data_IF_636999620249
#
_entry.id   IF_636999620249
#
_cell.length_a   1.000
_cell.length_b   1.000
_cell.length_c   1.000
_cell.angle_alpha   90.00
_cell.angle_beta   90.00
_cell.angle_gamma   90.00
#
_symmetry.space_group_name_H-M   'P 1'
#
loop_
_entity.id
_entity.type
_entity.pdbx_description
1 polymer ?
#
# COMPACT_ATOMS: atom_id res chain seq x y z
N UNK A 1 -5.24 0.52 -3.58
CA UNK A 1 -4.63 1.57 -3.68
C UNK A 1 -3.32 0.60 -2.50
N UNK A 2 -2.23 0.79 -2.71
CA UNK A 2 -1.35 -0.18 -2.17
C UNK A 2 -0.46 0.47 -1.08
N UNK A 3 0.08 -0.28 -0.22
CA UNK A 3 0.49 0.29 1.25
C UNK A 3 1.78 -0.45 0.95
N UNK A 4 3.36 0.13 0.59
CA UNK A 4 4.59 -0.03 0.91
C UNK A 4 5.41 0.53 2.31
N UNK A 5 5.95 -0.60 3.16
CA UNK A 5 6.13 -0.26 4.75
C UNK A 5 8.07 -0.46 4.38
N UNK A 6 8.49 0.34 3.93
CA UNK A 6 10.31 0.51 4.52
C UNK A 6 11.01 0.13 5.72
N UNK A 7 11.34 -0.68 6.21
CA UNK A 7 12.01 -0.88 7.32
C UNK A 7 13.71 0.00 7.43
N UNK A 8 13.89 0.48 8.48
CA UNK A 8 15.10 0.81 8.22
C UNK A 8 16.01 0.51 10.17
N UNK A 9 17.29 0.00 9.91
CA UNK A 9 17.76 -0.26 11.04
C UNK A 9 18.44 0.69 11.46
N UNK A 10 17.68 1.68 12.55
CA UNK A 10 18.01 3.01 13.83
C UNK A 10 18.82 2.42 14.43
N UNK A 11 19.87 2.67 15.08
CA UNK A 11 20.30 2.85 16.39
C UNK A 11 19.61 2.85 17.26
N UNK A 12 19.67 2.46 18.79
CA UNK A 12 18.37 3.02 20.06
C UNK A 12 19.26 4.11 20.71
N UNK A 13 20.20 4.80 20.00
CA UNK A 13 20.73 6.15 20.63
C UNK A 13 20.62 7.48 19.60
N UNK A 14 20.44 7.05 18.07
CA UNK A 14 19.78 7.88 17.31
C UNK A 14 18.74 7.73 17.36
N UNK A 15 17.55 7.25 17.67
CA UNK A 15 16.41 7.00 18.36
C UNK A 15 15.87 8.01 19.55
N UNK A 16 16.68 7.82 20.45
CA UNK A 16 16.16 8.63 21.73
C UNK A 16 17.01 9.88 21.08
N UNK A 17 17.66 10.49 20.61
CA UNK A 17 18.39 11.50 20.30
C UNK A 17 17.56 12.40 19.33
N UNK A 18 16.62 11.96 18.38
CA UNK A 18 15.41 12.62 18.04
C UNK A 18 14.18 12.78 18.59
N UNK A 19 13.99 11.38 19.24
CA UNK A 19 12.72 11.58 20.46
C UNK A 19 12.95 12.58 21.23
N UNK A 20 14.24 13.49 21.71
CA UNK A 20 14.80 14.35 22.61
C UNK A 20 14.79 15.38 21.79
N UNK A 21 14.68 15.66 20.82
CA UNK A 21 14.22 16.61 19.57
C UNK A 21 12.97 17.86 19.32
N UNK A 22 11.85 16.82 20.47
CA UNK A 22 10.40 17.01 20.51
C UNK A 22 9.97 17.54 18.95
N UNK A 23 9.84 16.24 18.32
CA UNK A 23 8.75 16.11 17.00
C UNK A 23 7.21 15.70 18.18
N UNK A 24 6.73 16.51 17.70
CA UNK A 24 5.09 16.23 18.88
C UNK A 24 4.63 15.54 17.31
N UNK A 25 4.62 13.77 17.40
CA UNK A 25 4.24 13.31 16.27
C UNK A 25 2.28 13.41 17.37
N UNK A 26 1.00 13.38 16.70
CA UNK A 26 -0.33 13.16 17.11
C UNK A 26 -0.10 11.79 17.96
N UNK A 27 -0.34 12.13 18.95
CA UNK A 27 -0.73 10.23 19.88
C UNK A 27 -1.62 9.42 19.22
N UNK A 28 -1.50 8.98 18.56
CA UNK A 28 -2.85 7.63 17.62
C UNK A 28 -3.41 7.32 18.84
N UNK A 29 -4.51 7.81 18.96
CA UNK A 29 -6.03 7.49 20.12
C UNK A 29 -6.24 6.26 19.11
N UNK A 30 -6.74 5.62 19.96
CA UNK A 30 -7.30 3.86 19.42
C UNK A 30 -8.55 4.16 18.56
N UNK A 31 -8.70 2.92 17.86
CA UNK A 31 -9.53 3.28 16.57
C UNK A 31 -9.25 3.56 15.19
N UNK A 32 -7.67 3.21 14.57
CA UNK A 32 -7.47 3.67 13.39
C UNK A 32 -7.91 2.47 12.81
N UNK A 33 -9.60 2.38 11.37
CA UNK A 33 -9.48 2.00 10.65
C UNK A 33 -10.14 0.79 11.06
N UNK A 34 -11.94 1.08 10.57
CA UNK A 34 -12.94 0.21 10.70
C UNK A 34 -13.92 0.03 9.28
N UNK A 35 -13.22 0.85 8.31
CA UNK A 35 -13.71 0.69 6.46
C UNK A 35 -12.96 -0.25 5.75
N UNK A 36 -12.76 -1.51 6.21
CA UNK A 36 -12.73 -2.37 4.64
C UNK A 36 -14.30 -2.67 4.54
N UNK A 37 -14.89 -2.90 3.66
CA UNK A 37 -16.04 -2.55 3.31
C UNK A 37 -15.77 -4.37 2.53
N UNK A 38 -16.38 -5.25 3.30
CA UNK A 38 -16.09 -6.74 3.34
C UNK A 38 -17.59 -7.23 2.61
N UNK A 39 -18.06 -7.20 1.35
CA UNK A 39 -19.60 -7.56 0.34
C UNK A 39 -19.50 -8.84 1.24
N UNK A 40 -20.54 -9.42 1.57
CA UNK A 40 -21.07 -10.66 1.90
C UNK A 40 -21.24 -11.46 0.77
N UNK A 41 -21.01 -12.76 0.86
CA UNK A 41 -21.35 -13.58 -0.24
C UNK A 41 -22.42 -12.99 -1.01
N UNK A 42 -23.34 -13.08 -0.32
CA UNK A 42 -24.64 -12.33 -0.66
C UNK A 42 -24.63 -11.75 -1.93
N UNK A 43 -23.82 -10.30 -1.95
CA UNK A 43 -23.73 -9.29 -2.26
C UNK A 43 -22.73 -9.34 -3.40
N UNK A 44 -22.07 -10.23 -3.37
CA UNK A 44 -21.35 -11.27 -4.42
C UNK A 44 -22.00 -11.79 -5.36
N UNK A 45 -22.62 -12.45 -4.70
CA UNK A 45 -23.54 -13.24 -5.68
C UNK A 45 -24.37 -12.42 -6.59
N UNK A 46 -25.53 -11.31 -6.19
CA UNK A 46 -25.65 -9.98 -6.94
C UNK A 46 -25.38 -9.82 -8.08
N UNK A 47 -24.09 -9.32 -7.79
CA UNK A 47 -23.24 -8.66 -8.70
C UNK A 47 -22.88 -9.80 -9.73
N UNK A 48 -22.51 -10.62 -9.37
CA UNK A 48 -22.12 -11.70 -10.55
C UNK A 48 -23.62 -12.08 -11.04
N UNK A 49 -24.49 -12.24 -10.51
CA UNK A 49 -26.01 -12.37 -11.60
C UNK A 49 -26.35 -11.39 -12.44
N UNK A 50 -26.14 -9.60 -11.93
CA UNK A 50 -26.76 -9.15 -12.98
C UNK A 50 -25.69 -8.72 -13.97
N UNK A 51 -24.86 -9.76 -14.02
CA UNK A 51 -23.10 -8.97 -15.11
C UNK A 51 -23.72 -9.82 -16.45
N UNK A 52 -24.01 -10.48 -16.51
CA UNK A 52 -23.79 -11.53 -17.92
C UNK A 52 -24.41 -11.62 -18.91
N UNK A 53 -25.42 -10.15 -19.16
CA UNK A 53 -25.18 -10.01 -20.98
C UNK A 53 -24.95 -8.73 -21.32
N UNK A 54 -23.41 -8.25 -21.12
CA UNK A 54 -22.97 -7.16 -21.72
C UNK A 54 -21.69 -7.64 -22.73
N UNK A 55 -21.17 -7.27 -24.19
CA UNK A 55 -19.98 -8.17 -24.71
C UNK A 55 -18.92 -7.05 -23.93
N UNK A 56 -18.49 -6.23 -23.44
CA UNK A 56 -17.68 -5.39 -22.76
C UNK A 56 -17.07 -5.86 -21.59
N UNK A 57 -17.96 -7.55 -20.34
CA UNK A 57 -17.46 -8.00 -19.53
C UNK A 57 -16.95 -8.89 -20.06
N UNK A 58 -16.78 -9.82 -20.88
CA UNK A 58 -15.99 -10.80 -20.92
C UNK A 58 -14.22 -10.17 -21.43
N UNK A 59 -14.42 -9.34 -22.02
CA UNK A 59 -12.75 -8.79 -22.07
C UNK A 59 -11.84 -8.86 -20.98
N UNK A 60 -12.84 -7.74 -19.84
CA UNK A 60 -12.04 -7.34 -18.71
C UNK A 60 -11.44 -8.66 -17.52
N UNK A 61 -12.68 -9.46 -17.46
CA UNK A 61 -12.24 -10.59 -16.86
C UNK A 61 -11.34 -11.67 -17.35
N UNK A 62 -11.37 -11.51 -18.63
CA UNK A 62 -10.80 -12.43 -19.31
C UNK A 62 -9.02 -11.85 -19.17
N UNK A 63 -8.93 -10.76 -19.45
CA UNK A 63 -7.33 -9.54 -19.53
C UNK A 63 -7.42 -10.38 -17.64
N UNK A 64 -7.97 -10.06 -16.22
CA UNK A 64 -7.34 -9.99 -15.25
C UNK A 64 -7.09 -11.47 -15.09
N UNK A 65 -7.82 -12.97 -15.42
CA UNK A 65 -7.48 -13.91 -15.69
C UNK A 65 -6.33 -14.63 -16.65
N UNK A 66 -6.23 -13.50 -17.75
CA UNK A 66 -4.82 -14.07 -18.42
C UNK A 66 -3.63 -13.51 -17.87
N UNK A 67 -3.53 -12.53 -16.84
CA UNK A 67 -2.41 -11.79 -16.34
C UNK A 67 -1.69 -12.67 -15.71
N UNK A 68 0.07 -12.77 -16.16
CA UNK A 68 1.00 -13.89 -15.59
C UNK A 68 0.34 -12.93 -13.85
N UNK A 69 0.68 -13.94 -12.87
CA UNK A 69 0.60 -13.27 -11.44
C UNK A 69 2.39 -13.41 -10.69
N UNK A 70 2.74 -12.69 -10.41
CA UNK A 70 4.39 -13.22 -9.91
C UNK A 70 4.55 -13.90 -8.81
N UNK A 71 5.03 -14.93 -8.59
CA UNK A 71 5.30 -15.56 -7.20
C UNK A 71 6.37 -14.81 -6.61
N UNK A 72 5.71 -13.55 -6.09
CA UNK A 72 6.77 -12.63 -4.52
C UNK A 72 7.02 -13.61 -3.38
N UNK A 73 8.46 -13.96 -2.78
CA UNK A 73 8.52 -14.88 -1.93
C UNK A 73 9.21 -13.57 -0.99
N UNK A 74 8.81 -14.02 0.26
CA UNK A 74 9.80 -13.57 1.22
C UNK A 74 11.23 -13.39 1.42
N UNK A 75 12.08 -12.77 1.87
CA UNK A 75 13.68 -12.70 1.41
C UNK A 75 14.17 -12.75 0.63
N UNK A 76 13.46 -12.58 -0.86
CA UNK A 76 13.88 -12.34 -2.64
C UNK A 76 14.12 -11.15 -2.48
N UNK A 77 15.23 -10.20 -3.39
CA UNK A 77 15.46 -9.18 -3.58
C UNK A 77 14.43 -8.27 -3.80
N UNK A 78 13.88 -7.16 -3.52
CA UNK A 78 12.48 -6.50 -4.37
C UNK A 78 13.30 -6.21 -5.79
N UNK A 79 12.31 -6.19 -6.85
CA UNK A 79 12.85 -5.16 -7.88
C UNK A 79 12.63 -3.88 -7.75
N UNK A 80 13.28 -2.95 -7.93
CA UNK A 80 13.37 -1.17 -8.18
C UNK A 80 12.30 -1.40 -8.87
N UNK A 81 11.64 0.48 -8.57
CA UNK A 81 10.90 0.56 -9.34
C UNK A 81 10.88 2.28 -10.14
N UNK A 82 10.17 3.21 -10.72
CA UNK A 82 10.41 4.29 -10.75
C UNK A 82 8.80 4.81 -10.28
N UNK A 83 8.64 5.50 -9.83
CA UNK A 83 7.42 6.68 -9.29
C UNK A 83 7.45 7.71 -9.19
N UNK A 84 7.03 8.45 -9.37
CA UNK A 84 6.31 9.89 -9.71
C UNK A 84 6.10 10.10 -7.68
N UNK A 85 7.12 11.50 -7.76
CA UNK A 85 6.92 11.96 -6.01
C UNK A 85 5.47 13.10 -5.80
N UNK A 86 4.07 12.74 -5.39
CA UNK A 86 3.47 13.41 -5.73
C UNK A 86 3.90 14.79 -5.17
N UNK A 87 2.82 15.95 -5.38
CA UNK A 87 3.45 17.43 -5.49
C UNK A 87 4.46 17.73 -6.24
N UNK A 88 5.20 16.59 -6.85
CA UNK A 88 6.27 17.07 -7.73
C UNK A 88 5.91 16.54 -9.42
N UNK A 89 6.80 16.76 -10.18
CA UNK A 89 6.56 15.86 -11.63
C UNK A 89 8.36 15.32 -11.56
N UNK A 90 8.96 15.28 -10.44
CA UNK A 90 9.70 14.59 -10.07
C UNK A 90 9.99 12.61 -10.40
N UNK A 91 10.14 11.99 -11.07
CA UNK A 91 10.42 10.71 -10.95
C UNK A 91 11.62 10.22 -10.47
N UNK A 92 11.63 9.31 -9.41
CA UNK A 92 12.46 8.42 -8.40
C UNK A 92 12.33 7.50 -8.62
N UNK A 93 13.65 6.89 -8.28
CA UNK A 93 13.64 5.32 -7.81
C UNK A 93 13.02 4.96 -6.41
N UNK A 94 12.08 3.66 -6.21
CA UNK A 94 12.05 3.41 -4.74
C UNK A 94 12.75 2.75 -4.72
N UNK A 95 14.32 2.60 -4.70
CA UNK A 95 15.40 2.50 -3.99
C UNK A 95 15.92 3.70 -3.03
N UNK A 96 16.03 4.76 -4.42
CA UNK A 96 16.85 5.91 -4.11
C UNK A 96 15.22 6.64 -3.30
N UNK A 97 14.59 6.19 -2.74
CA UNK A 97 13.53 6.90 -1.59
C UNK A 97 13.73 6.09 -0.13
N UNK A 98 14.47 4.68 -0.17
CA UNK A 98 14.55 4.27 0.42
C UNK A 98 15.99 4.87 1.59
N UNK A 99 17.16 5.41 0.67
CA UNK A 99 18.40 5.35 0.73
C UNK A 99 18.78 6.65 1.01
N UNK A 100 17.49 7.60 0.53
CA UNK A 100 17.58 9.62 1.13
C UNK A 100 16.82 9.88 2.01
N UNK A 101 16.46 9.37 3.03
CA UNK A 101 14.92 9.17 3.44
C UNK A 101 15.65 10.94 4.77
N UNK A 102 15.20 11.63 5.15
CA UNK A 102 15.45 12.27 5.86
C UNK A 102 15.59 12.17 7.31
N UNK A 103 16.57 12.11 7.90
CA UNK A 103 16.76 11.91 9.72
C UNK A 103 16.48 12.44 10.05
N UNK A 104 15.05 13.28 10.02
CA UNK A 104 14.91 14.65 10.90
C UNK A 104 13.87 13.95 11.51
N UNK A 105 13.14 12.70 11.75
CA UNK A 105 12.60 11.50 12.34
C UNK A 105 12.90 10.06 12.28
N UNK A 106 13.32 9.90 13.81
CA UNK A 106 13.85 8.44 14.16
C UNK A 106 12.52 7.46 13.83
N UNK A 107 12.40 6.79 12.62
CA UNK A 107 11.46 6.06 12.69
C UNK A 107 11.50 4.62 12.45
N UNK A 108 10.99 3.51 12.94
CA UNK A 108 12.01 2.20 12.63
C UNK A 108 11.13 1.99 11.44
N UNK A 109 10.39 2.78 10.66
CA UNK A 109 9.85 2.26 9.27
C UNK A 109 9.36 3.46 8.63
N UNK A 110 9.10 3.71 7.49
CA UNK A 110 8.70 4.39 6.83
C UNK A 110 7.39 3.98 6.12
N UNK A 111 6.20 4.63 5.67
CA UNK A 111 5.13 4.18 5.14
C UNK A 111 4.93 4.74 3.65
N UNK A 112 4.19 4.47 2.64
CA UNK A 112 4.39 4.87 0.91
C UNK A 112 2.66 4.21 0.82
N UNK A 113 2.21 5.28 0.27
CA UNK A 113 0.81 4.75 -0.69
C UNK A 113 1.36 4.46 -2.28
N UNK A 114 0.87 3.36 -2.46
CA UNK A 114 1.69 3.73 -4.10
C UNK A 114 0.61 3.80 -4.47
N UNK A 115 -0.33 4.41 -5.68
CA UNK A 115 -0.80 4.72 -6.51
C UNK A 115 -1.13 4.44 -8.04
N UNK A 116 -2.10 3.67 -8.42
CA UNK A 116 -1.20 2.91 -9.81
C UNK A 116 -2.73 2.96 -10.49
N UNK A 117 -2.37 2.13 -11.88
CA UNK A 117 -4.05 2.18 -12.46
C UNK A 117 -5.25 1.91 -11.88
N UNK A 118 -6.27 2.58 -12.03
CA UNK A 118 -7.02 1.84 -11.69
C UNK A 118 -7.52 0.60 -11.81
N UNK A 119 -8.69 0.00 -11.27
CA UNK A 119 -9.26 -1.41 -11.05
C UNK A 119 -10.58 -1.20 -11.75
N UNK A 120 -11.01 0.30 -11.35
CA UNK A 120 -12.61 0.53 -11.71
C UNK A 120 -12.48 1.25 -12.10
N UNK A 121 -12.30 1.49 -13.49
CA UNK A 121 -12.84 3.60 -14.07
C UNK A 121 -13.90 3.20 -14.51
N UNK A 122 -14.44 4.58 -14.52
CA UNK A 122 -16.10 4.74 -15.02
C UNK A 122 -16.32 4.30 -16.62
N UNK A 123 -15.05 4.41 -17.35
CA UNK A 123 -15.18 4.01 -18.83
C UNK A 123 -14.76 2.71 -19.04
N UNK A 124 -14.16 1.78 -17.91
CA UNK A 124 -14.41 0.44 -18.03
C UNK A 124 -15.25 -0.45 -17.33
N UNK A 125 -15.03 -1.57 -16.81
CA UNK A 125 -15.77 -2.49 -16.65
C UNK A 125 -15.62 -2.79 -15.17
N UNK A 126 -16.67 -2.57 -14.00
CA UNK A 126 -16.81 -2.63 -12.47
C UNK A 126 -17.26 -3.59 -11.76
N UNK A 127 -17.16 -4.30 -10.43
CA UNK A 127 -17.61 -5.43 -9.93
C UNK A 127 -18.28 -4.70 -8.85
N UNK A 128 -19.45 -4.17 -8.96
CA UNK A 128 -19.83 -4.09 -7.56
C UNK A 128 -19.68 -2.23 -7.41
N UNK A 129 -20.63 -1.26 -7.22
CA UNK A 129 -20.11 0.02 -7.24
C UNK A 129 -21.02 0.74 -6.39
N UNK A 130 -21.00 1.17 -5.28
CA UNK A 130 -21.23 2.82 -4.74
C UNK A 130 -20.90 4.07 -6.06
N UNK A 131 -21.70 5.56 -5.81
CA UNK A 131 -21.38 6.43 -6.62
C UNK A 131 -20.48 6.40 -6.70
N UNK A 132 -19.23 6.71 -6.08
CA UNK A 132 -17.65 6.83 -6.05
C UNK A 132 -16.88 5.92 -6.44
N UNK A 133 -17.14 4.72 -6.93
CA UNK A 133 -16.46 3.96 -7.49
C UNK A 133 -16.78 3.97 -9.47
N UNK A 134 -17.23 5.09 -9.88
CA UNK A 134 -17.50 5.52 -11.00
C UNK A 134 -17.25 6.92 -11.44
N UNK A 135 -16.17 8.09 -10.22
CA UNK A 135 -16.33 9.15 -10.22
C UNK A 135 -15.24 9.15 -11.76
N UNK A 136 -14.11 8.27 -12.11
CA UNK A 136 -13.09 8.93 -12.92
C UNK A 136 -12.89 8.20 -14.00
N UNK A 137 -12.63 8.33 -15.09
CA UNK A 137 -12.14 7.68 -16.51
C UNK A 137 -10.62 7.24 -16.18
N UNK A 138 -10.44 6.30 -16.60
CA UNK A 138 -8.96 5.95 -16.42
C UNK A 138 -7.83 6.83 -17.02
N UNK A 139 -6.77 6.85 -16.46
CA UNK A 139 -6.11 8.51 -16.58
C UNK A 139 -5.25 7.51 -17.84
N UNK A 140 -5.07 8.26 -19.29
CA UNK A 140 -4.41 8.14 -19.88
C UNK A 140 -2.86 8.91 -19.80
N UNK A 141 -2.96 9.79 -19.25
CA UNK A 141 -1.57 10.82 -19.37
C UNK A 141 -1.31 10.30 -17.53
N UNK A 142 0.00 11.07 -17.10
CA UNK A 142 0.60 10.98 -15.36
C UNK A 142 -0.54 12.52 -14.93
N UNK A 143 -1.00 13.46 -15.44
CA UNK A 143 -1.65 14.82 -15.20
C UNK A 143 -3.12 14.20 -14.48
N UNK A 144 -3.57 13.16 -15.04
CA UNK A 144 -4.87 12.52 -15.16
C UNK A 144 -4.78 11.72 -14.25
N UNK A 145 -3.62 11.38 -13.77
CA UNK A 145 -3.16 10.21 -12.44
C UNK A 145 -3.14 11.01 -11.30
N UNK A 146 -2.71 11.84 -11.51
CA UNK A 146 -1.94 13.00 -10.19
C UNK A 146 -3.50 13.53 -9.93
N UNK A 147 -4.41 14.40 -10.88
CA UNK A 147 -5.65 14.64 -10.16
C UNK A 147 -6.61 13.68 -9.37
N UNK A 148 -6.69 12.63 -9.30
CA UNK A 148 -7.18 11.34 -8.69
C UNK A 148 -6.21 11.38 -7.21
N UNK A 149 -4.92 11.82 -7.13
CA UNK A 149 -4.59 11.52 -6.23
C UNK A 149 -4.79 12.74 -5.53
N UNK A 150 -4.69 13.68 -5.73
CA UNK A 150 -4.67 15.15 -5.22
C UNK A 150 -6.60 15.02 -4.65
N UNK A 151 -7.23 14.61 -5.43
CA UNK A 151 -8.94 14.58 -5.15
C UNK A 151 -9.23 13.40 -3.78
N UNK A 152 -8.59 12.34 -3.97
CA UNK A 152 -8.20 11.75 -3.00
C UNK A 152 -8.10 12.03 -1.41
N UNK A 153 -6.68 12.95 -1.53
CA UNK A 153 -6.23 13.46 0.01
C UNK A 153 -6.96 14.50 0.03
N UNK A 154 -7.82 15.30 -1.03
CA UNK A 154 -8.68 16.73 -0.30
C UNK A 154 -10.26 15.80 0.41
N UNK A 155 -10.17 14.21 -0.04
CA UNK A 155 -11.53 13.64 0.47
C UNK A 155 -11.07 13.19 1.73
N UNK A 156 -10.02 12.82 1.86
CA UNK A 156 -9.34 11.91 3.37
C UNK A 156 -8.03 12.99 3.64
N UNK A 157 -8.07 14.20 4.00
CA UNK A 157 -7.25 14.59 4.53
C UNK A 157 -6.39 14.24 6.14
N UNK A 158 -7.00 13.49 6.54
CA UNK A 158 -6.23 12.75 7.51
C UNK A 158 -5.74 11.56 7.48
N UNK A 159 -5.26 11.37 6.12
CA UNK A 159 -4.07 10.09 5.82
C UNK A 159 -2.45 11.00 5.11
N UNK A 160 -1.84 10.92 6.65
CA UNK A 160 -0.46 11.35 6.45
C UNK A 160 0.45 11.30 5.87
N UNK A 161 0.30 9.92 5.59
CA UNK A 161 0.85 8.86 4.33
C UNK A 161 1.22 9.69 3.24
N UNK A 162 2.67 9.45 2.73
CA UNK A 162 2.95 10.12 1.15
C UNK A 162 2.21 9.29 0.22
N UNK A 163 2.07 9.96 -0.71
CA UNK A 163 1.65 9.35 -1.92
C UNK A 163 2.90 8.84 -3.05
N UNK A 164 3.23 7.95 -3.52
CA UNK A 164 4.10 7.59 -4.67
C UNK A 164 3.07 7.34 -5.46
N UNK A 165 3.37 7.92 -7.17
CA UNK A 165 2.20 7.22 -8.36
C UNK A 165 2.94 6.71 -9.34
N UNK A 166 2.57 5.45 -9.55
CA UNK A 166 3.06 4.61 -10.86
C UNK A 166 2.73 5.32 -11.84
N UNK A 167 3.82 5.06 -12.94
CA UNK A 167 4.11 5.61 -14.00
C UNK A 167 2.75 5.07 -15.28
N UNK A 168 2.62 5.51 -16.25
CA UNK A 168 1.92 4.92 -17.24
C UNK A 168 1.86 3.92 -17.47
N UNK A 169 3.30 3.41 -17.67
CA UNK A 169 3.55 1.96 -18.63
C UNK A 169 3.77 1.26 -17.14
N UNK A 170 2.73 1.36 -16.14
CA UNK A 170 2.69 1.19 -14.74
C UNK A 170 4.06 0.08 -14.50
N UNK A 171 5.08 0.43 -14.70
CA UNK A 171 6.10 -0.31 -14.33
C UNK A 171 6.76 -0.79 -12.88
N UNK A 172 5.67 0.04 -11.75
CA UNK A 172 5.91 -0.95 -10.14
C UNK A 172 4.73 -1.71 -10.69
N UNK A 173 3.78 -2.07 -10.89
CA UNK A 173 2.76 -2.99 -10.94
C UNK A 173 3.32 -4.19 -11.78
N UNK A 174 3.97 -4.37 -12.52
CA UNK A 174 4.59 -5.56 -13.20
C UNK A 174 5.57 -6.23 -12.83
N UNK A 175 6.02 -5.32 -11.58
CA UNK A 175 7.34 -6.38 -10.63
C UNK A 175 7.18 -6.30 -9.42
N UNK A 176 5.66 -5.97 -9.04
CA UNK A 176 4.98 -5.78 -7.77
C UNK A 176 3.84 -6.81 -7.32
N UNK A 177 3.11 -7.11 -8.84
CA UNK A 177 1.88 -7.67 -8.85
C UNK A 177 1.01 -6.95 -7.89
N UNK A 178 0.88 -6.00 -8.07
CA UNK A 178 0.06 -5.41 -6.58
C UNK A 178 -1.66 -5.10 -6.58
N UNK A 179 -2.03 -5.53 -8.09
CA UNK A 179 -3.28 -5.19 -8.52
C UNK A 179 -3.67 -6.22 -7.54
N UNK A 180 -5.63 -6.13 -6.72
CA UNK A 180 -6.03 -5.38 -6.69
C UNK A 180 -5.51 -4.13 -5.80
N UNK A 181 -4.69 -4.33 -4.39
CA UNK A 181 -4.46 -3.76 -4.05
C UNK A 181 -3.38 -4.83 -2.81
N UNK A 182 -2.55 -4.51 -2.22
CA UNK A 182 -1.78 -5.32 -1.85
C UNK A 182 -0.61 -4.46 -0.75
N UNK A 183 -0.25 -5.36 0.73
CA UNK A 183 0.85 -4.78 1.19
C UNK A 183 1.83 -5.44 1.25
N UNK A 184 3.13 -4.55 1.16
CA UNK A 184 4.28 -5.17 1.63
C UNK A 184 5.06 -4.40 2.75
N UNK A 185 5.78 -5.03 3.03
CA UNK A 185 7.33 -4.68 3.94
C UNK A 185 8.28 -4.73 3.29
N UNK A 186 9.18 -3.81 3.19
CA UNK A 186 10.13 -4.25 2.39
C UNK A 186 11.54 -4.09 3.75
N UNK A 187 12.97 -4.64 3.72
CA UNK A 187 14.04 -4.51 4.56
C UNK A 187 15.17 -4.67 3.67
N UNK A 188 16.19 -3.64 3.26
CA UNK A 188 17.35 -3.83 3.07
C UNK A 188 17.14 -4.25 1.30
N UNK A 189 16.06 -3.99 0.23
CA UNK A 189 15.75 -4.34 -1.14
C UNK A 189 15.15 -5.31 -0.83
N UNK A 190 14.93 -6.13 0.39
CA UNK A 190 14.44 -7.33 0.31
C UNK A 190 12.89 -7.73 1.19
N UNK A 191 12.13 -8.05 0.24
CA UNK A 191 10.56 -8.73 0.45
C UNK A 191 10.77 -9.16 2.23
N UNK A 192 10.15 -8.80 3.20
CA UNK A 192 10.13 -9.18 3.92
C UNK A 192 8.33 -9.89 4.70
N UNK A 193 7.43 -9.05 3.91
CA UNK A 193 6.27 -9.36 3.98
C UNK A 193 5.57 -9.48 2.80
N UNK A 194 4.88 -10.25 2.19
CA UNK A 194 4.10 -10.06 0.88
C UNK A 194 2.88 -10.18 0.97
N UNK A 195 1.53 -9.45 0.89
CA UNK A 195 0.57 -9.58 1.50
C UNK A 195 -0.21 -10.32 0.40
N UNK A 196 -1.27 -10.73 0.60
CA UNK A 196 -2.17 -11.68 -0.39
C UNK A 196 -2.65 -10.28 -1.64
N UNK A 197 -3.37 -10.79 -2.77
CA UNK A 197 -3.98 -9.58 -3.54
C UNK A 197 -5.59 -9.51 -2.89
N UNK A 198 -6.15 -8.14 -2.89
CA UNK A 198 -7.28 -7.71 -1.95
C UNK A 198 -8.07 -8.23 -3.02
N UNK A 199 -9.20 -7.72 -2.20
CA UNK A 199 -9.81 -6.98 -1.05
C UNK A 199 -9.12 -8.20 -0.04
N UNK A 200 -9.33 -9.63 -0.18
CA UNK A 200 -9.65 -11.15 1.04
C UNK A 200 -7.58 -11.45 1.01
N UNK A 201 -7.10 -10.80 0.60
CA UNK A 201 -5.68 -10.81 1.01
C UNK A 201 -4.63 -9.88 1.55
N UNK A 202 -5.60 -8.57 1.21
CA UNK A 202 -5.42 -7.37 2.29
C UNK A 202 -5.82 -7.33 3.62
N UNK A 203 -4.44 -7.55 4.42
CA UNK A 203 -4.66 -8.05 6.02
C UNK A 203 -3.92 -6.76 6.87
N UNK A 204 -4.22 -5.98 7.24
CA UNK A 204 -3.44 -4.80 7.98
C UNK A 204 -3.15 -5.31 8.93
N UNK A 205 -3.65 -5.70 9.33
CA UNK A 205 -3.11 -7.00 11.20
C UNK A 205 -1.80 -8.01 10.92
N UNK A 206 -2.10 -8.58 9.50
CA UNK A 206 -0.69 -9.44 9.64
C UNK A 206 0.55 -8.35 9.68
N UNK A 207 0.62 -6.79 9.09
CA UNK A 207 1.75 -6.03 9.02
C UNK A 207 1.94 -5.50 10.16
N UNK A 208 0.54 -5.05 11.20
CA UNK A 208 1.04 -5.00 12.17
C UNK A 208 1.54 -5.89 13.18
N UNK A 209 1.22 -7.54 13.55
CA UNK A 209 2.05 -8.35 13.66
C UNK A 209 3.31 -8.61 13.60
N UNK A 210 3.55 -8.21 12.40
CA UNK A 210 5.28 -8.23 12.05
C UNK A 210 5.91 -7.30 12.14
N UNK A 211 5.54 -5.70 12.16
CA UNK A 211 6.36 -4.81 12.92
C UNK A 211 5.80 -4.82 14.46
N UNK A 212 5.14 -5.17 15.24
CA UNK A 212 5.34 -5.62 16.55
C UNK A 212 6.10 -6.58 16.87
N UNK A 213 6.06 -7.39 16.23
CA UNK A 213 6.96 -8.48 16.49
C UNK A 213 8.67 -7.72 16.20
N UNK A 214 8.91 -7.16 15.07
CA UNK A 214 9.87 -6.55 15.23
C UNK A 214 11.09 -5.87 15.98
N UNK A 215 9.70 -5.07 16.39
CA UNK A 215 10.56 -3.35 17.15
C UNK A 215 9.86 -3.68 18.83
N UNK A 216 9.03 -4.82 19.06
CA UNK A 216 9.37 -5.01 20.47
C UNK A 216 10.35 -5.17 21.24
N UNK A 217 10.10 -3.34 22.64
CA UNK A 217 10.77 -3.18 23.60
C UNK A 217 11.35 -4.39 24.24
N UNK A 218 12.69 -4.44 24.51
CA UNK A 218 13.31 -5.49 25.30
C UNK A 218 12.94 -5.79 26.26
N UNK A 219 12.34 -4.83 27.31
CA UNK A 219 11.58 -5.14 28.56
C UNK A 219 10.85 -6.71 28.82
N UNK A 220 10.05 -7.02 28.34
CA UNK A 220 9.72 -8.51 28.60
C UNK A 220 10.79 -9.76 28.40
N UNK A 221 12.00 -9.69 28.14
CA UNK A 221 12.82 -10.49 28.05
C UNK A 221 13.46 -11.31 29.43
N UNK A 222 13.19 -9.67 31.02
CA UNK A 222 13.96 -10.68 31.94
C UNK A 222 13.29 -11.06 32.42
N UNK A 223 11.62 -11.07 32.43
CA UNK A 223 10.32 -11.61 33.37
C UNK A 223 10.56 -12.96 33.33
N UNK A 224 10.78 -13.81 32.39
CA UNK A 224 10.85 -15.42 32.01
C UNK A 224 12.22 -16.32 32.54
N UNK A 225 12.82 -15.70 33.36
CA UNK A 225 13.62 -16.55 34.20
C UNK A 225 13.04 -16.55 35.55
N UNK A 226 12.80 -17.85 35.58
CA UNK A 226 12.16 -18.75 36.94
C UNK A 226 13.78 -18.66 38.08
N UNK A 227 13.05 -17.76 39.10
CA UNK A 227 14.24 -17.51 40.30
C UNK A 227 14.76 -18.94 40.65
N UNK A 228 16.05 -19.78 40.58
CA UNK A 228 16.14 -20.90 41.06
C UNK A 228 16.84 -20.59 42.54
#
# INVERSE_FOLDING_TARGET
MNLLINIQDYDEEEIKRAEARELKCPKVTEDCYKNGYHPSRWELGQVFLNGIWKPFKLNSILTYKKRERLKLETNTVCPDATLLEEGTENQVSLYDKFDNMPCDRPMYADCYIVYMKEIHPADEWYIGGDKISLCYKQPTTMQQRLEIVKALKEYAPFVTIPFLVDLMDNNFNKVYDAVPERLFILENKQFKYVGGPGPFGFVPEEVREYLTKRFKPEQTRQSLKPET
#
